data_IF_814115401075
#
_entry.id   IF_814115401075
#
_cell.length_a   1.000
_cell.length_b   1.000
_cell.length_c   1.000
_cell.angle_alpha   90.00
_cell.angle_beta   90.00
_cell.angle_gamma   90.00
#
_symmetry.space_group_name_H-M   'P 1'
#
loop_
_entity.id
_entity.type
_entity.pdbx_description
1 polymer ?
#
# COMPACT_ATOMS: atom_id res chain seq x y z
N UNK A 1 -3.87 10.51 68.99
CA UNK A 1 -4.82 10.09 68.04
C UNK A 1 -5.65 11.38 67.52
N UNK A 2 -5.09 12.69 66.68
CA UNK A 2 -5.30 14.23 65.85
C UNK A 2 -6.27 13.41 65.17
N UNK A 3 -7.25 14.16 65.18
CA UNK A 3 -8.20 14.36 63.89
C UNK A 3 -8.60 15.79 63.73
N UNK A 4 -8.09 16.59 63.24
CA UNK A 4 -7.93 18.01 62.92
C UNK A 4 -9.38 18.39 62.56
N UNK A 5 -10.31 19.58 63.06
CA UNK A 5 -10.51 20.85 62.43
C UNK A 5 -11.36 20.86 61.22
N UNK A 6 -12.28 20.95 60.76
CA UNK A 6 -12.90 22.10 60.82
C UNK A 6 -13.09 22.67 59.07
N UNK A 7 -14.51 22.53 58.51
CA UNK A 7 -14.24 22.97 57.14
C UNK A 7 -15.42 23.94 57.11
N UNK A 8 -15.62 25.34 56.80
CA UNK A 8 -16.24 26.00 56.77
C UNK A 8 -15.32 27.54 55.75
N UNK A 9 -15.66 27.77 55.10
CA UNK A 9 -16.31 29.22 54.42
C UNK A 9 -15.96 29.74 52.85
N UNK A 10 -16.73 29.43 51.77
CA UNK A 10 -17.06 31.01 51.10
C UNK A 10 -16.18 31.24 50.03
N UNK A 11 -16.91 31.30 48.53
CA UNK A 11 -17.01 32.33 47.51
C UNK A 11 -16.14 32.01 46.48
N UNK A 12 -16.37 31.80 45.43
CA UNK A 12 -16.65 32.71 43.90
C UNK A 12 -14.89 32.77 43.05
N UNK A 13 -15.27 31.98 41.93
CA UNK A 13 -14.52 32.73 40.57
C UNK A 13 -13.24 32.89 40.27
N UNK A 14 -12.21 31.98 39.62
CA UNK A 14 -11.76 32.96 38.22
C UNK A 14 -11.39 32.14 37.32
N UNK A 15 -11.49 32.65 36.25
CA UNK A 15 -11.09 32.21 34.78
C UNK A 15 -9.29 31.47 34.93
N UNK A 16 -9.28 30.56 34.31
CA UNK A 16 -7.99 29.91 34.13
C UNK A 16 -7.84 28.90 32.99
N UNK A 17 -7.45 29.54 31.67
CA UNK A 17 -7.20 28.81 30.46
C UNK A 17 -6.64 26.92 30.65
N UNK A 18 -6.97 26.32 30.78
CA UNK A 18 -6.55 24.51 31.15
C UNK A 18 -6.55 24.16 29.44
N UNK A 19 -5.41 24.29 29.23
CA UNK A 19 -4.79 23.32 28.01
C UNK A 19 -5.90 22.24 27.67
N UNK A 20 -6.38 22.46 26.31
CA UNK A 20 -6.43 20.82 25.96
C UNK A 20 -5.58 20.47 25.19
N UNK A 21 -5.10 19.35 26.21
CA UNK A 21 -3.93 18.63 25.93
C UNK A 21 -4.47 17.91 24.46
N UNK A 22 -3.87 17.69 23.52
CA UNK A 22 -4.11 16.88 22.25
C UNK A 22 -3.77 15.38 23.12
N UNK A 23 -5.32 14.52 23.10
CA UNK A 23 -5.15 12.96 23.50
C UNK A 23 -6.65 12.64 22.45
N UNK A 24 -6.34 12.86 21.10
CA UNK A 24 -7.75 12.44 20.29
C UNK A 24 -7.03 11.26 19.76
N UNK A 25 -6.38 10.47 20.15
CA UNK A 25 -5.33 9.32 19.34
C UNK A 25 -5.46 8.27 19.46
N UNK A 26 -6.74 7.67 19.87
CA UNK A 26 -7.26 6.63 20.47
C UNK A 26 -8.47 6.13 20.72
N UNK A 27 -8.95 5.83 19.09
CA UNK A 27 -9.94 4.57 19.00
C UNK A 27 -9.49 4.34 17.00
N UNK A 28 -7.93 3.17 17.27
CA UNK A 28 -8.05 2.04 16.40
C UNK A 28 -8.17 1.10 17.31
N UNK A 29 -9.65 0.92 17.75
CA UNK A 29 -10.25 -0.08 18.71
C UNK A 29 -10.81 -1.53 18.05
N UNK A 30 -9.88 -2.02 17.05
CA UNK A 30 -9.69 -3.45 16.37
C UNK A 30 -8.77 -4.03 15.70
N UNK A 31 -8.01 -3.22 15.44
CA UNK A 31 -6.90 -3.71 14.68
C UNK A 31 -5.63 -2.99 15.05
N UNK A 32 -4.09 -4.08 15.39
CA UNK A 32 -3.41 -3.18 15.19
C UNK A 32 -3.32 -1.42 14.52
N UNK A 33 -2.31 -0.93 14.93
CA UNK A 33 -1.80 0.56 14.51
C UNK A 33 -1.75 0.64 12.75
N UNK A 34 -2.78 1.34 12.17
CA UNK A 34 -2.91 1.30 10.74
C UNK A 34 -0.99 1.43 10.16
N UNK A 35 -1.16 0.75 8.86
CA UNK A 35 0.39 1.10 8.61
C UNK A 35 0.37 2.11 7.30
N UNK A 36 1.78 2.93 7.85
CA UNK A 36 1.79 3.80 7.90
C UNK A 36 1.67 4.57 6.09
N UNK A 37 1.40 4.41 5.80
CA UNK A 37 1.36 4.15 4.26
C UNK A 37 -0.15 4.81 3.82
N UNK A 38 -1.62 4.05 4.80
CA UNK A 38 -2.25 4.84 4.73
C UNK A 38 -3.03 6.00 4.73
N UNK A 39 -1.37 6.82 5.85
CA UNK A 39 -1.78 8.55 5.79
C UNK A 39 -1.20 9.10 4.77
N UNK A 40 0.16 7.96 4.28
CA UNK A 40 1.19 8.98 3.57
C UNK A 40 0.28 8.98 2.02
N UNK A 41 -0.19 7.80 1.71
CA UNK A 41 -0.95 7.47 0.21
C UNK A 41 -2.30 8.08 0.63
N UNK A 42 -3.26 8.63 1.58
CA UNK A 42 -4.39 9.48 1.50
C UNK A 42 -5.15 8.51 1.46
N UNK A 43 -5.10 6.94 1.69
CA UNK A 43 -6.14 6.01 1.96
C UNK A 43 -7.20 6.26 3.27
N UNK A 44 -6.59 6.83 4.43
CA UNK A 44 -7.69 7.10 5.53
C UNK A 44 -7.81 8.59 5.38
N UNK A 45 -8.77 9.63 6.21
CA UNK A 45 -8.86 10.46 6.35
C UNK A 45 -8.57 10.52 7.98
N UNK A 46 -7.38 10.92 8.63
CA UNK A 46 -7.28 10.27 10.13
C UNK A 46 -8.61 11.79 11.01
N UNK A 47 -8.92 12.44 10.50
CA UNK A 47 -9.66 13.10 11.22
C UNK A 47 -11.28 13.04 10.12
N UNK A 48 -11.55 11.91 9.68
CA UNK A 48 -12.85 11.18 9.80
C UNK A 48 -13.48 10.36 10.51
N UNK A 49 -14.57 10.60 11.15
CA UNK A 49 -15.03 9.31 12.00
C UNK A 49 -14.87 8.12 11.18
N UNK A 50 -14.48 7.02 12.16
CA UNK A 50 -13.95 5.34 11.37
C UNK A 50 -15.87 4.93 11.67
N UNK A 51 -16.50 4.66 9.86
CA UNK A 51 -17.07 3.44 9.92
C UNK A 51 -17.37 2.03 9.30
N UNK A 52 -16.11 1.52 10.27
CA UNK A 52 -15.78 -0.18 10.21
C UNK A 52 -17.03 -0.58 10.11
N UNK A 53 -17.46 -1.04 10.55
CA UNK A 53 -19.12 -1.36 10.55
C UNK A 53 -19.65 -1.23 9.25
N UNK A 54 -19.73 -0.61 8.47
CA UNK A 54 -20.85 0.05 7.23
C UNK A 54 -20.26 -0.78 5.58
N UNK A 55 -21.63 -0.72 5.42
CA UNK A 55 -20.86 -2.00 3.49
C UNK A 55 -20.01 -1.08 3.32
N UNK A 56 -18.91 -1.93 2.29
CA UNK A 56 -17.57 -1.18 1.94
C UNK A 56 -18.63 -0.87 0.36
N UNK A 57 -17.87 0.23 -0.08
CA UNK A 57 -18.08 -0.14 -1.78
C UNK A 57 -17.41 -0.22 -2.91
N UNK A 58 -17.34 -0.54 -3.49
CA UNK A 58 -16.62 -0.50 -5.03
C UNK A 58 -15.03 0.33 -5.29
N UNK A 59 -15.72 1.74 -4.75
CA UNK A 59 -14.92 2.93 -4.95
C UNK A 59 -13.86 2.80 -4.09
N UNK A 60 -14.32 2.74 -2.52
CA UNK A 60 -13.07 2.40 -1.55
C UNK A 60 -12.08 0.92 -2.01
N UNK A 61 -12.73 0.16 -2.40
CA UNK A 61 -11.59 -0.95 -2.94
C UNK A 61 -11.06 -0.50 -3.96
N UNK A 62 -10.96 0.43 -4.85
CA UNK A 62 -10.55 0.49 -6.20
C UNK A 62 -9.54 1.79 -5.60
N UNK A 63 -10.28 2.18 -4.77
CA UNK A 63 -9.01 3.40 -3.73
C UNK A 63 -7.96 2.61 -3.04
N UNK A 64 -8.31 1.89 -2.33
CA UNK A 64 -6.90 1.63 -1.40
C UNK A 64 -6.23 0.74 -1.91
N UNK A 65 -6.86 -0.32 -2.98
CA UNK A 65 -6.10 -0.65 -4.23
C UNK A 65 -5.23 -0.52 -4.76
N UNK A 66 -5.50 1.40 -5.27
CA UNK A 66 -4.89 1.80 -5.78
C UNK A 66 -3.56 2.57 -5.55
N UNK A 67 -3.84 3.13 -4.14
CA UNK A 67 -2.90 3.63 -3.02
C UNK A 67 -2.01 2.82 -2.68
N UNK A 68 -2.50 1.61 -2.55
CA UNK A 68 -1.20 0.05 -2.46
C UNK A 68 -0.74 -0.48 -3.46
N UNK A 69 -0.91 -0.17 -4.54
CA UNK A 69 -0.21 -0.25 -5.55
C UNK A 69 0.82 0.91 -5.93
N UNK A 70 0.73 1.48 -5.61
CA UNK A 70 1.63 3.20 -5.77
C UNK A 70 2.43 2.88 -4.60
N UNK A 71 1.91 2.27 -3.67
CA UNK A 71 3.32 2.21 -2.64
C UNK A 71 4.35 1.28 -2.63
N UNK A 72 3.46 -0.04 -3.56
CA UNK A 72 4.66 -1.03 -3.42
C UNK A 72 5.57 -0.47 -4.65
N UNK A 73 5.04 0.04 -5.84
CA UNK A 73 5.98 0.49 -6.84
C UNK A 73 7.33 1.22 -6.29
N UNK A 74 6.59 1.82 -5.48
CA UNK A 74 7.61 2.70 -4.67
C UNK A 74 8.86 2.20 -3.98
N UNK A 75 8.14 1.14 -3.25
CA UNK A 75 8.66 0.42 -1.85
C UNK A 75 9.57 -1.02 -2.21
N UNK A 76 8.74 -1.45 -3.10
CA UNK A 76 9.54 -3.09 -3.50
C UNK A 76 10.46 -3.24 -4.72
N UNK A 77 11.49 -4.25 -4.80
CA UNK A 77 12.08 -3.83 -5.91
C UNK A 77 11.24 -5.08 -6.81
N UNK A 78 10.61 -4.61 -8.30
CA UNK A 78 9.70 -4.99 -9.51
C UNK A 78 8.46 -4.63 -8.99
N UNK A 79 8.17 -3.10 -7.94
CA UNK A 79 7.03 -3.17 -7.69
C UNK A 79 6.19 -3.84 -7.19
N UNK A 80 4.39 -3.14 -7.62
CA UNK A 80 3.42 -3.82 -7.51
C UNK A 80 3.28 -5.43 -7.96
N UNK A 81 4.11 -5.27 -9.72
CA UNK A 81 4.13 -5.98 -10.75
C UNK A 81 3.15 -5.87 -11.18
N UNK A 82 3.02 -6.51 -12.80
CA UNK A 82 2.52 -6.73 -13.99
C UNK A 82 0.49 -6.60 -14.19
N UNK A 83 0.56 -7.78 -13.28
CA UNK A 83 -0.98 -7.88 -12.88
C UNK A 83 -1.75 -6.93 -11.88
N UNK A 84 -0.98 -6.72 -10.79
CA UNK A 84 -1.63 -5.73 -10.00
C UNK A 84 -1.60 -4.32 -10.67
N UNK A 85 -0.70 -3.65 -11.55
CA UNK A 85 -0.25 -2.41 -12.19
C UNK A 85 -1.80 -2.74 -13.45
N UNK A 86 -1.66 -3.36 -14.21
CA UNK A 86 -2.68 -3.75 -14.98
C UNK A 86 -4.24 -3.57 -14.67
N UNK A 87 -4.62 -3.70 -13.23
CA UNK A 87 -5.53 -3.85 -12.65
C UNK A 87 -6.01 -2.53 -12.46
N UNK A 88 -5.25 -1.84 -11.70
CA UNK A 88 -5.51 -0.54 -11.17
C UNK A 88 -5.33 0.23 -12.40
N UNK A 89 -4.55 0.11 -13.38
CA UNK A 89 -5.04 0.91 -14.85
C UNK A 89 -6.04 0.91 -15.43
N UNK A 90 -6.48 -0.33 -15.00
CA UNK A 90 -7.95 -0.50 -15.52
C UNK A 90 -9.15 0.26 -15.60
N UNK A 91 -9.04 0.15 -13.97
CA UNK A 91 -10.02 1.33 -13.24
C UNK A 91 -9.68 2.76 -13.59
N UNK A 92 -8.71 2.87 -13.77
CA UNK A 92 -8.34 4.70 -14.00
C UNK A 92 -9.16 4.63 -15.50
N UNK A 93 -9.26 3.92 -16.42
CA UNK A 93 -9.67 4.67 -17.77
C UNK A 93 -11.09 4.38 -17.37
N UNK A 94 -11.45 5.59 -18.88
CA UNK A 94 -12.84 6.08 -19.14
C UNK A 94 -13.81 4.11 -18.85
N UNK A 95 -15.21 4.31 -18.62
CA UNK A 95 -15.86 3.65 -18.93
C UNK A 95 -15.90 3.15 -20.19
N UNK A 96 -16.38 2.04 -20.87
CA UNK A 96 -16.60 1.81 -22.23
C UNK A 96 -18.33 2.52 -22.68
N UNK A 97 -18.41 3.16 -24.15
CA UNK A 97 -19.58 3.84 -24.02
C UNK A 97 -20.99 3.62 -23.49
N UNK A 98 -21.59 4.54 -22.83
CA UNK A 98 -22.72 3.55 -22.13
C UNK A 98 -22.82 2.77 -20.93
N UNK A 99 -22.01 2.31 -20.63
CA UNK A 99 -21.53 1.64 -19.19
C UNK A 99 -21.15 3.29 -18.20
N UNK A 100 -21.84 3.07 -16.92
CA UNK A 100 -21.66 3.74 -15.88
C UNK A 100 -20.57 3.23 -14.58
N UNK A 101 -19.90 4.18 -14.24
CA UNK A 101 -19.38 3.49 -13.23
C UNK A 101 -19.68 2.65 -11.90
N UNK A 102 -19.22 1.92 -11.42
CA UNK A 102 -20.00 1.08 -10.25
C UNK A 102 -19.40 1.67 -8.87
N UNK A 103 -19.05 2.19 -8.70
CA UNK A 103 -17.92 2.87 -7.77
C UNK A 103 -18.76 2.79 -6.63
N UNK A 104 -19.89 3.02 -6.63
CA UNK A 104 -21.44 3.06 -4.82
C UNK A 104 -21.84 1.86 -4.77
N UNK A 105 -21.38 0.67 -6.08
CA UNK A 105 -21.78 -0.49 -5.67
C UNK A 105 -21.11 -1.05 -4.44
N UNK A 106 -22.09 -2.21 -3.86
CA UNK A 106 -21.24 -2.50 -2.53
C UNK A 106 -20.56 -3.91 -3.21
N UNK A 107 -19.35 -4.00 -2.55
CA UNK A 107 -18.67 -5.09 -2.44
C UNK A 107 -18.78 -5.92 -1.70
N UNK A 108 -19.02 -7.64 -2.97
CA UNK A 108 -18.89 -8.43 -1.65
C UNK A 108 -17.45 -9.42 -1.60
N UNK A 109 -17.71 -10.19 -0.62
CA UNK A 109 -16.31 -10.57 -0.30
C UNK A 109 -15.69 -11.63 -1.05
N UNK A 110 -16.48 -11.93 -1.60
CA UNK A 110 -14.91 -12.78 -2.94
C UNK A 110 -14.57 -11.42 -3.71
N UNK A 111 -15.01 -10.55 -3.99
CA UNK A 111 -14.02 -9.45 -4.80
C UNK A 111 -13.66 -8.72 -4.28
N UNK A 112 -13.47 -8.81 -2.76
CA UNK A 112 -12.82 -8.08 -1.63
C UNK A 112 -11.40 -8.88 -1.86
N UNK A 113 -11.76 -10.48 -1.37
CA UNK A 113 -10.84 -11.30 -1.29
C UNK A 113 -9.66 -11.42 -2.49
N UNK A 114 -10.51 -11.40 -3.87
CA UNK A 114 -9.87 -11.78 -5.18
C UNK A 114 -8.94 -10.62 -5.81
N UNK A 115 -9.21 -9.22 -5.23
CA UNK A 115 -8.46 -8.27 -5.37
C UNK A 115 -7.17 -8.21 -4.16
N UNK A 116 -7.49 -8.42 -3.03
CA UNK A 116 -6.49 -8.65 -1.91
C UNK A 116 -5.47 -9.24 -2.49
N UNK A 117 -5.86 -10.53 -2.83
CA UNK A 117 -5.09 -11.96 -3.20
C UNK A 117 -3.43 -11.80 -3.89
N UNK A 118 -3.82 -10.65 -4.34
CA UNK A 118 -3.30 -10.35 -6.16
C UNK A 118 -1.66 -9.63 -4.82
N UNK A 119 -2.42 -8.53 -4.04
CA UNK A 119 -1.05 -7.65 -3.41
C UNK A 119 -0.30 -8.81 -2.34
N UNK A 120 -1.09 -10.04 -1.16
CA UNK A 120 -0.66 -11.12 -0.65
C UNK A 120 0.43 -11.92 -1.50
N UNK A 121 -0.01 -12.15 -2.94
CA UNK A 121 0.93 -13.43 -3.37
C UNK A 121 2.07 -12.27 -4.30
N UNK A 122 1.67 -11.10 -4.39
CA UNK A 122 3.37 -10.30 -4.68
C UNK A 122 4.06 -9.96 -3.66
N UNK A 123 3.33 -9.69 -2.27
CA UNK A 123 4.56 -9.43 -1.39
C UNK A 123 4.94 -10.46 -0.97
N UNK A 124 4.57 -12.27 -0.84
CA UNK A 124 5.34 -13.11 -0.65
C UNK A 124 5.73 -13.19 -1.64
N UNK A 125 6.28 -13.30 -2.75
CA UNK A 125 7.26 -13.08 -4.15
C UNK A 125 8.35 -12.29 -3.81
N UNK A 126 7.92 -11.55 -3.16
CA UNK A 126 9.37 -10.19 -2.69
C UNK A 126 9.58 -11.01 -1.56
N UNK A 127 9.57 -11.75 -1.04
CA UNK A 127 9.47 -12.40 0.46
C UNK A 127 9.46 -11.35 1.72
N UNK A 128 8.36 -10.87 1.52
CA UNK A 128 7.42 -10.06 2.71
C UNK A 128 6.38 -10.93 3.23
N UNK A 129 6.47 -10.95 4.53
CA UNK A 129 5.27 -11.68 5.47
C UNK A 129 5.33 -10.70 6.14
N UNK A 130 4.09 -10.56 7.36
CA UNK A 130 3.74 -9.69 8.43
C UNK A 130 2.51 -9.62 8.79
N UNK A 131 2.01 -9.04 9.77
CA UNK A 131 0.73 -8.69 9.92
C UNK A 131 -0.13 -7.98 8.61
N UNK A 132 -1.07 -8.28 8.34
CA UNK A 132 -2.04 -9.07 9.44
C UNK A 132 -2.30 -10.37 9.07
N UNK A 133 -1.35 -11.12 8.18
CA UNK A 133 -1.13 -12.69 8.17
C UNK A 133 -0.86 -13.17 9.81
N UNK A 134 -1.49 -14.35 10.01
CA UNK A 134 -0.78 -15.14 10.96
C UNK A 134 0.37 -16.32 10.71
N UNK A 135 0.81 -16.99 11.76
CA UNK A 135 2.47 -17.43 11.53
C UNK A 135 1.07 -18.71 10.56
N UNK A 136 2.54 -19.22 9.51
CA UNK A 136 2.31 -20.07 8.41
C UNK A 136 0.36 -20.09 7.64
N UNK A 137 0.07 -18.55 7.66
CA UNK A 137 -0.97 -18.26 7.06
C UNK A 137 -0.80 -17.50 5.61
N UNK A 138 -1.26 -17.87 4.74
CA UNK A 138 -0.44 -17.11 3.15
C UNK A 138 -1.78 -16.26 3.00
N UNK A 139 -3.15 -16.10 3.55
CA UNK A 139 -3.39 -14.57 3.51
C UNK A 139 -4.77 -14.02 5.16
N UNK A 140 -5.25 -13.47 4.96
CA UNK A 140 -5.71 -12.58 6.16
C UNK A 140 -6.93 -13.14 6.30
N UNK A 141 -7.28 -14.44 6.12
CA UNK A 141 -8.71 -15.22 5.95
C UNK A 141 -8.49 -16.58 6.30
N UNK A 142 -9.75 -17.18 7.00
CA UNK A 142 -9.30 -18.63 7.22
C UNK A 142 -9.60 -19.82 6.04
N UNK A 143 -8.54 -20.40 5.88
CA UNK A 143 -8.76 -21.41 4.52
C UNK A 143 -9.80 -22.37 4.23
N UNK A 144 -10.87 -22.51 5.17
CA UNK A 144 -11.59 -23.08 5.23
C UNK A 144 -13.17 -22.32 5.14
N UNK A 145 -13.24 -20.99 4.90
CA UNK A 145 -14.10 -20.18 4.28
C UNK A 145 -14.48 -20.68 3.33
N UNK A 146 -15.50 -21.31 3.08
CA UNK A 146 -15.84 -21.77 2.29
C UNK A 146 -16.90 -20.66 1.07
N UNK A 147 -16.96 -21.72 -0.26
CA UNK A 147 -17.32 -20.15 -0.98
C UNK A 147 -18.64 -19.91 -0.92
N UNK A 148 -19.26 -20.42 0.48
CA UNK A 148 -20.60 -19.87 1.05
C UNK A 148 -20.28 -18.43 1.28
N UNK A 149 -19.50 -17.62 1.94
CA UNK A 149 -19.31 -16.05 2.50
C UNK A 149 -19.00 -15.64 0.93
N UNK A 150 -18.85 -15.73 0.01
CA UNK A 150 -17.96 -15.23 -1.21
C UNK A 150 -18.93 -14.19 -1.79
N UNK A 151 -20.48 -14.34 -2.00
CA UNK A 151 -21.50 -13.63 -2.01
C UNK A 151 -21.84 -12.67 -0.89
N UNK A 152 -21.60 -12.67 0.28
CA UNK A 152 -21.95 -11.72 1.29
C UNK A 152 -21.08 -10.63 1.03
N UNK A 153 -22.09 -9.37 1.71
CA UNK A 153 -21.27 -8.13 1.34
C UNK A 153 -20.21 -8.11 2.65
N UNK A 154 -19.68 -7.13 2.10
CA UNK A 154 -17.98 -6.84 2.63
C UNK A 154 -18.51 -5.52 3.62
N UNK A 155 -18.07 -5.63 5.14
CA UNK A 155 -18.02 -3.80 5.41
C UNK A 155 -16.33 -3.59 5.56
N UNK A 156 -16.80 -2.09 5.85
CA UNK A 156 -15.36 -1.26 5.65
C UNK A 156 -14.43 -1.97 6.76
N UNK A 157 -14.50 -2.16 7.65
CA UNK A 157 -13.28 -2.88 8.80
C UNK A 157 -12.69 -4.41 8.10
N UNK A 158 -13.45 -4.86 7.75
CA UNK A 158 -13.28 -5.74 6.33
C UNK A 158 -12.24 -5.61 5.44
N UNK A 159 -12.49 -4.57 4.70
CA UNK A 159 -11.72 -4.09 4.08
C UNK A 159 -10.54 -3.47 4.32
N UNK A 160 -10.43 -2.52 5.10
CA UNK A 160 -9.42 -2.02 5.99
C UNK A 160 -8.51 -3.31 6.82
N UNK A 161 -8.93 -4.36 7.20
CA UNK A 161 -8.79 -5.62 7.67
C UNK A 161 -7.57 -6.44 6.72
N UNK A 162 -7.96 -6.17 5.48
CA UNK A 162 -7.27 -7.22 4.53
C UNK A 162 -5.70 -6.22 3.87
N UNK A 163 -6.28 -4.77 3.70
CA UNK A 163 -5.46 -4.04 3.43
C UNK A 163 -4.44 -3.23 4.14
N UNK A 164 -4.77 -3.95 5.63
CA UNK A 164 -3.64 -3.53 6.59
C UNK A 164 -2.08 -3.97 7.04
N UNK A 165 -1.94 -4.50 5.54
CA UNK A 165 -0.29 -5.32 5.46
C UNK A 165 0.45 -4.28 5.08
N UNK A 166 1.96 -4.58 5.98
CA UNK A 166 2.94 -3.34 5.97
C UNK A 166 3.91 -3.67 4.95
N UNK A 167 4.11 -2.28 4.36
CA UNK A 167 5.27 -2.60 3.48
C UNK A 167 6.53 -1.81 3.85
N UNK A 168 7.72 -2.74 4.48
CA UNK A 168 8.84 -2.14 5.34
C UNK A 168 9.01 -1.53 3.67
N UNK A 169 9.94 -0.38 4.71
CA UNK A 169 11.11 0.13 3.36
C UNK A 169 12.25 -0.27 2.87
N UNK A 170 12.51 -1.22 3.61
CA UNK A 170 13.71 -2.41 3.00
C UNK A 170 13.33 -3.36 3.13
N UNK A 171 13.70 -4.28 1.82
CA UNK A 171 13.62 -5.80 1.81
C UNK A 171 13.83 -6.67 2.49
N UNK A 172 13.46 -7.66 2.86
CA UNK A 172 13.88 -8.61 3.92
C UNK A 172 15.75 -9.31 3.61
N UNK A 173 16.61 -8.84 4.05
CA UNK A 173 17.61 -9.33 3.88
C UNK A 173 18.56 -7.76 3.26
N UNK A 174 17.95 -7.29 3.17
CA UNK A 174 18.60 -5.50 2.90
C UNK A 174 19.60 -5.15 3.32
N UNK A 175 20.90 -5.22 2.68
CA UNK A 175 22.17 -4.41 3.81
C UNK A 175 22.27 -3.43 3.05
N UNK A 176 22.36 -2.53 3.15
CA UNK A 176 23.16 -0.96 3.15
C UNK A 176 24.12 -0.03 3.69
N UNK A 177 25.17 -0.75 3.13
CA UNK A 177 26.18 -0.45 3.95
C UNK A 177 26.72 1.55 4.06
N UNK A 178 26.44 1.70 2.86
CA UNK A 178 27.13 2.84 1.96
C UNK A 178 25.97 4.17 2.48
N UNK A 179 24.44 3.99 2.29
CA UNK A 179 23.65 4.73 2.92
C UNK A 179 23.28 5.38 1.05
N UNK A 180 23.45 4.74 0.41
CA UNK A 180 22.92 5.07 -1.15
C UNK A 180 21.71 5.05 -1.67
N UNK A 181 20.95 3.36 -0.70
CA UNK A 181 19.37 3.34 -1.19
C UNK A 181 19.65 2.24 -2.41
N UNK A 182 20.86 1.35 -2.35
CA UNK A 182 20.69 0.04 -2.71
C UNK A 182 21.48 -0.45 -2.22
N UNK A 183 20.77 -2.21 -2.28
CA UNK A 183 21.49 -2.94 -1.75
C UNK A 183 22.46 -3.89 -1.74
N UNK A 184 23.75 -3.86 -0.77
CA UNK A 184 24.87 -4.28 -1.12
C UNK A 184 24.65 -6.03 -1.81
N UNK A 185 23.91 -6.62 -1.95
CA UNK A 185 24.00 -7.86 -2.49
C UNK A 185 23.69 -7.60 -3.96
N UNK A 186 22.94 -6.30 -4.64
CA UNK A 186 22.64 -6.19 -5.41
C UNK A 186 23.90 -5.85 -6.24
N UNK A 187 24.65 -4.64 -5.75
CA UNK A 187 25.20 -3.91 -6.03
C UNK A 187 26.99 -5.07 -6.48
N UNK A 188 26.87 -5.98 -5.51
CA UNK A 188 27.89 -7.25 -5.63
C UNK A 188 27.49 -8.45 -6.82
N UNK A 189 26.13 -8.32 -6.99
CA UNK A 189 26.07 -9.22 -7.92
C UNK A 189 25.93 -8.53 -9.64
N UNK A 190 25.96 -6.91 -9.30
CA UNK A 190 25.47 -6.45 -10.86
C UNK A 190 26.99 -5.89 -11.06
N UNK A 191 27.89 -5.30 -9.94
CA UNK A 191 29.36 -4.47 -9.89
C UNK A 191 30.68 -5.17 -9.46
N UNK A 192 30.33 -6.30 -8.50
CA UNK A 192 31.11 -7.02 -7.87
C UNK A 192 31.47 -6.98 -6.73
N UNK A 193 31.56 -5.09 -6.40
CA UNK A 193 31.59 -3.99 -5.07
C UNK A 193 30.77 -2.92 -5.08
N UNK A 194 31.15 -2.59 -3.38
CA UNK A 194 29.53 -1.94 -2.81
C UNK A 194 30.06 -0.49 -3.51
N UNK A 195 29.07 0.69 -3.57
CA UNK A 195 29.62 2.01 -3.71
C UNK A 195 29.66 2.42 -4.97
N UNK A 196 28.23 1.68 -5.71
CA UNK A 196 27.78 1.98 -6.82
C UNK A 196 26.80 3.65 -7.11
N UNK A 197 26.91 4.70 -8.36
CA UNK A 197 26.71 5.73 -8.01
C UNK A 197 24.93 5.39 -8.17
N UNK A 198 23.73 5.67 -7.61
CA UNK A 198 22.78 5.67 -7.62
C UNK A 198 21.64 6.11 -8.75
N UNK A 199 22.33 7.46 -9.26
CA UNK A 199 22.21 7.92 -10.35
C UNK A 199 22.66 7.84 -11.73
N UNK A 200 23.85 7.00 -11.71
CA UNK A 200 24.72 6.40 -12.82
C UNK A 200 23.50 5.77 -13.81
N UNK A 201 23.62 5.87 -15.05
CA UNK A 201 23.32 4.85 -16.27
C UNK A 201 24.31 4.09 -16.82
N UNK A 202 24.97 2.89 -16.80
CA UNK A 202 26.17 2.52 -17.41
C UNK A 202 26.02 2.20 -18.80
N UNK A 203 24.63 1.39 -19.07
CA UNK A 203 24.30 0.72 -20.15
C UNK A 203 23.55 1.95 -21.25
N UNK A 204 23.21 3.53 -20.59
CA UNK A 204 22.97 4.00 -21.50
C UNK A 204 21.44 4.14 -22.50
N UNK A 205 20.74 3.31 -21.24
CA UNK A 205 19.31 3.02 -21.83
C UNK A 205 18.21 4.38 -21.24
N UNK A 206 18.68 4.91 -20.11
CA UNK A 206 17.90 6.28 -19.69
C UNK A 206 17.50 5.66 -18.21
N UNK A 207 17.95 4.71 -17.79
CA UNK A 207 17.47 4.30 -16.23
C UNK A 207 18.64 4.27 -15.83
N UNK A 208 18.23 4.85 -14.40
CA UNK A 208 19.83 4.77 -13.19
C UNK A 208 19.98 3.68 -12.50
N UNK A 209 20.97 3.25 -12.20
CA UNK A 209 20.68 1.90 -10.90
C UNK A 209 20.22 1.76 -9.97
N UNK A 210 19.77 2.98 -9.46
CA UNK A 210 18.65 3.07 -8.68
C UNK A 210 17.08 2.77 -9.09
N UNK A 211 17.01 3.17 -10.45
CA UNK A 211 15.30 2.76 -10.80
C UNK A 211 15.67 0.97 -11.48
N UNK A 212 16.61 0.91 -11.97
CA UNK A 212 16.65 -0.76 -12.40
C UNK A 212 17.09 -1.60 -11.13
N UNK A 213 17.25 -1.41 -9.76
CA UNK A 213 17.62 -2.02 -8.69
C UNK A 213 15.96 -2.19 -8.27
N UNK A 214 15.23 -1.29 -8.25
CA UNK A 214 13.98 -0.91 -7.70
C UNK A 214 12.85 -1.62 -9.21
N UNK A 215 13.33 -1.72 -10.37
CA UNK A 215 12.46 -2.85 -11.45
C UNK A 215 13.06 -3.76 -11.72
N UNK A 216 14.02 -4.34 -10.91
CA UNK A 216 14.74 -5.69 -10.48
C UNK A 216 15.63 -5.90 -12.44
N UNK A 217 16.16 -4.65 -12.93
CA UNK A 217 16.51 -5.38 -14.20
C UNK A 217 18.02 -4.81 -14.27
N UNK A 218 18.85 -5.17 -15.05
CA UNK A 218 20.26 -5.58 -14.70
C UNK A 218 20.77 -4.08 -14.98
N UNK A 219 21.52 -3.56 -14.56
CA UNK A 219 22.26 -2.09 -14.95
C UNK A 219 23.26 -2.22 -16.30
N UNK A 220 23.83 -3.77 -16.76
CA UNK A 220 24.56 -3.46 -17.90
C UNK A 220 23.69 -4.04 -19.17
N UNK A 221 22.45 -4.25 -19.49
CA UNK A 221 21.67 -4.79 -20.33
C UNK A 221 20.28 -3.92 -20.45
N UNK A 222 21.08 -2.95 -21.19
CA UNK A 222 19.81 -2.02 -21.56
C UNK A 222 18.23 -2.36 -22.07
N UNK A 223 17.27 -1.76 -21.27
CA UNK A 223 16.21 -2.49 -21.14
C UNK A 223 15.67 -2.06 -22.54
N UNK A 224 15.55 -3.35 -23.99
CA UNK A 224 14.96 -3.49 -24.89
C UNK A 224 14.43 -2.30 -25.64
N UNK A 225 14.99 -1.14 -26.19
CA UNK A 225 14.59 -0.25 -26.69
C UNK A 225 13.88 -1.07 -27.74
N UNK A 226 11.99 -0.90 -27.60
CA UNK A 226 11.45 -1.06 -28.65
C UNK A 226 11.60 0.16 -29.50
N UNK A 227 12.21 -0.08 -30.82
CA UNK A 227 12.27 0.56 -31.84
C UNK A 227 11.32 1.14 -32.47
N UNK A 228 11.00 2.29 -32.48
CA UNK A 228 9.29 2.52 -33.04
C UNK A 228 9.01 1.73 -34.75
N UNK A 229 8.30 0.81 -34.84
CA UNK A 229 8.10 0.37 -35.70
C UNK A 229 7.85 1.26 -36.74
N UNK A 230 8.64 1.73 -38.00
CA UNK A 230 7.83 2.51 -39.01
C UNK A 230 7.00 1.41 -39.22
N UNK A 231 5.83 2.40 -39.29
CA UNK A 231 4.84 1.84 -40.22
C UNK A 231 4.74 2.41 -41.15
N UNK A 232 5.55 1.63 -42.20
CA UNK A 232 5.35 2.26 -43.10
C UNK A 232 3.80 2.33 -44.10
N UNK A 233 2.94 3.52 -43.77
CA UNK A 233 1.58 3.29 -43.82
C UNK A 233 1.61 3.75 -46.01
N UNK A 234 0.94 2.87 -46.80
CA UNK A 234 1.16 2.92 -47.65
C UNK A 234 -0.33 3.46 -47.65
N UNK A 235 -0.32 4.82 -47.81
CA UNK A 235 -1.86 5.57 -48.38
C UNK A 235 -2.16 5.17 -49.79
N UNK A 236 -3.55 4.18 -50.03
CA UNK A 236 -3.74 3.78 -51.09
C UNK A 236 -4.54 5.16 -51.23
N UNK A 237 -4.43 6.05 -52.00
CA UNK A 237 -5.66 7.17 -52.70
C UNK A 237 -6.56 6.10 -53.32
N UNK A 238 -7.94 6.78 -53.39
CA UNK A 238 -9.20 6.40 -54.12
C UNK A 238 -9.20 6.44 -55.43
#
# INVERSE_FOLDING_TARGET
MTASARNRYYLSALLAAGLLSAFSFQFFSLFGQAPDWWTQQGVIDPAATPDDYAAANIGQLKHIATQAAAEMNARLPGGAGEDINALVTSWQQPPAEGVTRDDYAAVNLGQLKAVAKLFYDRLAAAGYGGPPLADGQPYPWPSDASGADTYALANIGQLKHVFSFSIPSEPPGFVDTDGNGIDDNWELAHFGHIGIDPTADPDGDGLSNLAEYLADTSPQVAAHVVSPISINLILYSP
#
